data_IF_116850464014
#
_entry.id   IF_116850464014
#
_cell.length_a   1.000
_cell.length_b   1.000
_cell.length_c   1.000
_cell.angle_alpha   90.00
_cell.angle_beta   90.00
_cell.angle_gamma   90.00
#
_symmetry.space_group_name_H-M   'P 1'
#
loop_
_entity.id
_entity.type
_entity.pdbx_description
1 polymer ?
#
# COMPACT_ATOMS: atom_id res chain seq x y z
N UNK A 1 2.62 -23.39 -39.06
CA UNK A 1 2.46 -23.04 -37.61
C UNK A 1 1.74 -22.10 -37.01
N UNK A 2 0.66 -22.47 -36.55
CA UNK A 2 -0.43 -21.29 -35.95
C UNK A 2 0.81 -21.10 -34.62
N UNK A 3 -0.06 -19.34 -34.87
CA UNK A 3 0.92 -18.56 -33.80
C UNK A 3 -0.09 -18.69 -32.77
N UNK A 4 0.53 -19.57 -31.20
CA UNK A 4 -0.60 -19.33 -30.56
C UNK A 4 -0.76 -18.15 -30.02
N UNK A 5 -2.05 -17.48 -30.49
CA UNK A 5 -2.47 -16.32 -30.15
C UNK A 5 -2.33 -16.00 -28.72
N UNK A 6 -1.07 -14.90 -28.24
CA UNK A 6 -0.94 -14.83 -26.75
C UNK A 6 -2.75 -14.34 -26.30
N UNK A 7 -3.21 -15.35 -24.90
CA UNK A 7 -4.11 -14.55 -23.75
C UNK A 7 -4.17 -13.52 -24.14
N UNK A 8 -5.55 -12.50 -24.80
CA UNK A 8 -5.80 -11.26 -24.29
C UNK A 8 -5.24 -10.64 -22.79
N UNK A 9 -4.81 -9.69 -22.51
CA UNK A 9 -5.04 -9.31 -20.80
C UNK A 9 -6.71 -8.79 -20.92
N UNK A 10 -7.02 -9.32 -19.47
CA UNK A 10 -8.54 -9.44 -19.20
C UNK A 10 -8.88 -7.93 -18.26
N UNK A 11 -8.06 -6.81 -18.54
CA UNK A 11 -8.65 -5.76 -17.27
C UNK A 11 -7.68 -5.02 -17.97
N UNK A 12 -7.08 -4.98 -18.72
CA UNK A 12 -6.42 -3.28 -19.70
C UNK A 12 -6.42 -3.68 -20.89
N UNK A 13 -6.48 -2.87 -22.02
CA UNK A 13 -5.90 -2.96 -23.21
C UNK A 13 -5.82 -1.34 -23.76
N UNK A 14 -4.51 -1.86 -24.13
CA UNK A 14 -4.24 -0.11 -24.51
C UNK A 14 -2.88 -0.57 -25.26
N UNK A 15 -1.82 0.48 -25.58
CA UNK A 15 -0.96 0.60 -26.47
C UNK A 15 0.69 -0.54 -25.66
N UNK A 16 1.16 -1.04 -26.13
CA UNK A 16 2.29 -1.46 -25.36
C UNK A 16 3.62 -0.13 -25.07
N UNK A 17 3.90 0.18 -23.90
CA UNK A 17 4.75 0.66 -23.62
C UNK A 17 6.47 0.13 -22.49
N UNK A 18 6.87 1.07 -22.23
CA UNK A 18 7.94 1.19 -20.95
C UNK A 18 8.26 -0.19 -19.90
N UNK A 19 6.61 -0.63 -19.42
CA UNK A 19 6.17 -1.34 -18.48
C UNK A 19 4.87 -2.21 -18.64
N UNK A 20 4.62 -2.30 -19.87
CA UNK A 20 3.30 -3.20 -20.27
C UNK A 20 3.82 -3.61 -21.87
N UNK A 21 3.78 -4.92 -22.08
CA UNK A 21 4.69 -5.42 -23.18
C UNK A 21 3.36 -5.86 -24.35
N UNK A 22 2.44 -5.27 -24.32
CA UNK A 22 0.98 -5.21 -24.96
C UNK A 22 -0.21 -6.52 -24.23
N UNK A 23 0.30 -7.44 -23.46
CA UNK A 23 -0.40 -8.29 -22.92
C UNK A 23 -0.03 -8.06 -20.90
N UNK A 24 0.91 -8.43 -20.36
CA UNK A 24 0.96 -8.47 -19.02
C UNK A 24 2.33 -7.01 -18.64
N UNK A 25 1.89 -6.22 -17.38
CA UNK A 25 2.36 -5.39 -16.71
C UNK A 25 3.81 -5.99 -16.52
N UNK A 26 4.82 -5.01 -16.01
CA UNK A 26 6.42 -5.49 -16.02
C UNK A 26 7.17 -4.44 -14.75
N UNK A 27 7.86 -4.82 -14.29
CA UNK A 27 8.94 -3.98 -13.68
C UNK A 27 9.96 -3.82 -14.48
N UNK A 28 10.10 -2.05 -15.34
CA UNK A 28 11.28 -1.80 -15.92
C UNK A 28 12.90 -2.04 -15.20
N UNK A 29 13.77 -2.90 -15.84
CA UNK A 29 15.33 -3.78 -15.20
C UNK A 29 14.87 -4.01 -13.77
N UNK A 30 13.75 -5.00 -13.61
CA UNK A 30 13.70 -5.50 -12.25
C UNK A 30 13.41 -7.02 -11.99
N UNK A 31 13.11 -7.40 -11.36
CA UNK A 31 13.04 -8.96 -11.12
C UNK A 31 11.62 -8.89 -11.03
N UNK A 32 11.23 -9.77 -11.78
CA UNK A 32 10.05 -11.15 -11.74
C UNK A 32 9.50 -11.65 -10.57
N UNK A 33 8.36 -11.99 -10.27
CA UNK A 33 8.35 -12.60 -9.02
C UNK A 33 8.33 -14.15 -9.45
N UNK A 34 8.73 -14.73 -8.20
CA UNK A 34 9.04 -16.08 -7.96
C UNK A 34 7.99 -16.78 -8.86
N UNK A 35 8.50 -18.29 -9.79
CA UNK A 35 7.97 -19.55 -10.10
C UNK A 35 7.17 -19.74 -9.07
N UNK A 36 5.82 -21.06 -10.01
CA UNK A 36 4.85 -21.63 -8.83
C UNK A 36 5.84 -22.91 -8.39
N UNK A 37 6.83 -23.23 -8.93
CA UNK A 37 8.14 -24.02 -8.29
C UNK A 37 8.57 -23.72 -7.19
N UNK A 38 9.09 -22.22 -7.05
CA UNK A 38 9.80 -21.12 -5.94
C UNK A 38 8.44 -21.28 -4.71
N UNK A 39 6.72 -20.64 -5.04
CA UNK A 39 6.33 -21.05 -4.06
C UNK A 39 5.87 -22.30 -3.27
N UNK A 40 5.88 -23.32 -3.94
CA UNK A 40 5.80 -24.98 -3.96
C UNK A 40 7.08 -24.92 -2.53
N UNK A 41 8.13 -24.53 -3.08
CA UNK A 41 9.99 -24.64 -2.43
C UNK A 41 8.83 -23.94 -1.12
N UNK A 42 8.82 -22.73 -0.90
CA UNK A 42 8.58 -22.28 0.19
C UNK A 42 7.94 -22.48 1.28
N UNK A 43 6.48 -23.18 0.19
CA UNK A 43 5.31 -23.63 1.47
C UNK A 43 6.06 -24.76 2.09
N UNK A 44 6.52 -25.84 1.72
CA UNK A 44 7.21 -27.26 2.21
C UNK A 44 8.64 -26.80 3.11
N UNK A 45 9.34 -25.60 2.76
CA UNK A 45 10.44 -25.67 3.20
C UNK A 45 10.85 -24.30 4.06
N UNK A 46 9.56 -23.48 4.50
CA UNK A 46 9.29 -22.43 5.05
C UNK A 46 9.35 -22.04 6.43
N UNK A 47 9.95 -21.47 7.19
CA UNK A 47 10.10 -21.57 9.25
C UNK A 47 9.00 -20.54 9.65
N UNK A 48 7.89 -20.80 8.74
CA UNK A 48 6.73 -19.89 8.98
C UNK A 48 6.38 -20.00 10.76
N UNK A 49 6.49 -18.46 11.56
CA UNK A 49 6.47 -18.11 13.03
C UNK A 49 4.99 -18.27 12.98
N UNK A 50 4.91 -18.72 14.49
CA UNK A 50 3.32 -19.40 15.06
C UNK A 50 2.73 -17.88 15.67
N UNK A 51 1.73 -16.96 14.84
CA UNK A 51 1.29 -16.01 15.34
C UNK A 51 0.13 -16.23 16.08
N UNK A 52 -0.24 -15.16 17.38
CA UNK A 52 -1.33 -15.80 18.10
C UNK A 52 -2.71 -15.63 17.52
N UNK A 53 -3.99 -16.58 18.28
CA UNK A 53 -4.93 -16.02 17.29
C UNK A 53 -5.56 -14.39 17.15
N UNK A 54 -5.45 -13.94 18.06
CA UNK A 54 -5.57 -12.59 18.45
C UNK A 54 -4.53 -11.89 19.05
N UNK A 55 -4.37 -10.67 18.71
CA UNK A 55 -3.29 -9.61 19.11
C UNK A 55 -4.45 -8.07 19.19
N UNK A 56 -4.99 -8.11 20.10
CA UNK A 56 -5.41 -6.58 20.14
C UNK A 56 -4.62 -5.45 20.28
N UNK A 57 -4.24 -4.35 19.61
CA UNK A 57 -3.78 -3.08 19.97
C UNK A 57 -3.30 -2.38 21.07
N UNK A 58 -3.01 -2.04 21.47
CA UNK A 58 -2.59 -0.85 23.10
C UNK A 58 -3.51 0.07 22.82
N UNK A 59 -3.75 0.42 21.80
CA UNK A 59 -4.80 1.68 21.25
C UNK A 59 -6.07 1.53 21.05
N UNK A 60 -7.16 2.70 21.73
CA UNK A 60 -8.24 2.32 21.53
C UNK A 60 -8.79 2.33 20.22
N UNK A 61 -9.90 1.87 19.68
CA UNK A 61 -10.18 2.23 18.00
C UNK A 61 -10.45 4.02 18.15
N UNK A 62 -9.44 4.44 17.35
CA UNK A 62 -10.04 5.84 17.12
C UNK A 62 -11.32 6.50 16.45
N UNK A 63 -11.38 7.42 16.90
CA UNK A 63 -12.85 8.11 16.42
C UNK A 63 -12.50 9.62 15.88
N UNK A 64 -11.78 9.60 14.71
CA UNK A 64 -11.20 10.70 14.36
C UNK A 64 -12.11 11.74 13.99
N UNK A 65 -11.67 13.11 13.96
CA UNK A 65 -11.95 14.56 13.49
C UNK A 65 -12.73 14.48 12.13
N UNK A 66 -14.00 15.15 12.13
CA UNK A 66 -14.74 15.15 10.83
C UNK A 66 -13.58 15.67 9.84
N UNK A 67 -12.63 16.10 9.91
CA UNK A 67 -12.13 17.12 9.11
C UNK A 67 -10.65 17.59 9.45
N UNK A 68 -9.73 17.61 9.24
CA UNK A 68 -8.33 18.53 9.77
C UNK A 68 -7.89 19.53 8.20
N UNK A 69 -7.97 20.91 8.93
CA UNK A 69 -7.54 21.94 7.69
C UNK A 69 -6.53 22.54 7.99
N UNK A 70 -6.31 23.51 7.02
CA UNK A 70 -4.83 24.27 7.14
C UNK A 70 -3.91 23.53 6.77
N UNK A 71 -2.29 23.69 7.06
CA UNK A 71 -1.63 22.59 7.01
C UNK A 71 -1.08 21.71 7.95
N UNK A 72 -2.85 21.51 8.60
CA UNK A 72 -2.40 19.99 9.67
C UNK A 72 -2.40 18.65 8.57
N UNK A 73 -1.61 17.55 9.36
CA UNK A 73 -1.62 16.71 8.93
C UNK A 73 -1.52 15.56 9.72
N UNK A 74 -2.84 14.79 10.10
CA UNK A 74 -2.95 13.95 11.06
C UNK A 74 -3.48 12.57 10.03
N UNK A 75 -2.28 11.49 10.87
CA UNK A 75 -2.57 10.06 10.28
C UNK A 75 -3.02 9.18 10.99
N UNK A 76 -3.89 8.00 10.69
CA UNK A 76 -4.79 7.35 11.98
C UNK A 76 -4.51 5.70 11.30
N UNK A 77 -3.95 5.19 11.73
CA UNK A 77 -3.89 3.70 11.38
C UNK A 77 -4.52 3.12 11.78
N UNK A 78 -5.54 2.37 10.63
CA UNK A 78 -6.36 1.07 10.56
C UNK A 78 -6.08 -0.31 10.64
N UNK A 79 -5.30 -0.71 10.18
CA UNK A 79 -3.89 -1.81 10.10
C UNK A 79 -4.17 -2.23 9.21
N UNK A 80 -2.97 -3.28 8.86
CA UNK A 80 -1.86 -3.35 7.84
C UNK A 80 -1.72 -2.51 6.72
N UNK A 81 -2.36 -2.18 5.45
CA UNK A 81 -1.63 -1.32 4.60
C UNK A 81 -3.08 0.18 4.67
N UNK A 82 -4.14 0.23 5.62
CA UNK A 82 -4.90 1.09 5.90
C UNK A 82 -4.71 2.08 6.53
N UNK A 83 -4.99 3.33 5.91
CA UNK A 83 -3.93 4.33 6.97
C UNK A 83 -5.29 5.62 6.22
N UNK A 84 -5.97 5.96 7.56
CA UNK A 84 -6.76 7.60 7.54
C UNK A 84 -5.78 8.68 7.38
N UNK A 85 -6.03 9.47 6.32
CA UNK A 85 -4.81 10.34 5.94
C UNK A 85 -5.89 11.93 6.17
N UNK A 86 -5.60 12.93 6.84
CA UNK A 86 -6.47 14.06 7.40
C UNK A 86 -5.69 15.47 6.97
N UNK A 87 -5.70 15.88 6.15
CA UNK A 87 -5.21 17.10 5.37
C UNK A 87 -5.36 17.77 4.45
N UNK A 88 -5.72 19.26 4.46
CA UNK A 88 -6.12 20.23 3.52
C UNK A 88 -7.42 20.33 3.33
N UNK A 89 -8.06 19.76 4.55
CA UNK A 89 -9.70 19.79 4.29
C UNK A 89 -10.14 18.15 3.77
N UNK A 90 -9.63 17.22 3.15
CA UNK A 90 -9.55 16.27 2.31
C UNK A 90 -9.72 15.05 3.84
N UNK A 91 -10.39 13.71 3.24
CA UNK A 91 -10.30 12.44 4.37
C UNK A 91 -10.20 11.77 3.28
N UNK A 92 -8.55 10.77 3.35
CA UNK A 92 -8.20 9.94 2.14
C UNK A 92 -7.87 8.23 3.00
N UNK A 93 -7.73 7.39 2.03
CA UNK A 93 -7.92 6.04 2.84
C UNK A 93 -6.56 5.70 1.52
N UNK A 94 -5.86 5.16 2.44
CA UNK A 94 -5.14 3.77 1.72
C UNK A 94 -5.00 2.65 2.03
N UNK A 95 -5.64 1.97 0.15
CA UNK A 95 -5.71 0.23 0.34
C UNK A 95 -6.67 -0.19 1.48
N UNK A 96 -8.02 0.15 1.34
CA UNK A 96 -9.07 0.04 2.82
C UNK A 96 -9.76 -1.44 2.89
N UNK A 97 -9.40 -1.68 4.14
CA UNK A 97 -9.41 -3.70 4.38
C UNK A 97 -10.13 -3.62 5.89
N UNK A 98 -11.26 -3.60 5.93
CA UNK A 98 -12.15 -4.05 6.96
C UNK A 98 -12.32 -5.79 6.91
N UNK A 99 -12.27 -6.31 6.34
CA UNK A 99 -13.38 -7.79 6.44
C UNK A 99 -11.75 -8.33 7.10
N UNK A 100 -12.23 -9.68 7.40
CA UNK A 100 -11.80 -10.23 8.81
C UNK A 100 -10.93 -11.24 8.35
N UNK A 101 -10.84 -11.63 6.28
CA UNK A 101 -9.96 -12.33 5.80
C UNK A 101 -9.29 -11.72 4.59
N UNK A 102 -8.35 -11.74 4.40
CA UNK A 102 -7.69 -11.67 2.89
C UNK A 102 -7.48 -12.53 1.66
N UNK A 103 -8.79 -12.98 0.90
CA UNK A 103 -8.88 -14.28 0.75
C UNK A 103 -10.12 -14.38 -0.50
N UNK A 104 -10.06 -14.92 -1.71
CA UNK A 104 -11.06 -14.88 -2.38
C UNK A 104 -12.28 -15.86 -1.21
N UNK A 105 -11.99 -16.57 -0.52
CA UNK A 105 -12.64 -17.06 0.08
C UNK A 105 -12.93 -16.70 1.51
N UNK A 106 -14.47 -16.96 1.69
CA UNK A 106 -15.08 -16.27 3.39
C UNK A 106 -14.48 -16.93 4.44
N UNK A 107 -14.15 -18.42 4.18
CA UNK A 107 -13.74 -19.70 5.20
C UNK A 107 -11.80 -19.86 5.69
N UNK A 108 -11.14 -19.42 4.32
CA UNK A 108 -9.88 -19.83 4.38
C UNK A 108 -9.37 -18.64 3.37
N UNK A 109 -7.52 -18.94 4.12
CA UNK A 109 -6.71 -17.64 3.51
C UNK A 109 -6.59 -17.01 5.08
N UNK A 110 -5.91 -16.05 4.49
CA UNK A 110 -5.25 -14.96 5.82
C UNK A 110 -6.12 -14.62 7.01
N UNK A 111 -6.60 -14.76 8.07
CA UNK A 111 -7.23 -14.21 9.17
C UNK A 111 -6.34 -13.24 9.41
N UNK A 112 -7.10 -11.40 9.82
CA UNK A 112 -6.76 -10.59 10.50
C UNK A 112 -6.37 -11.27 12.36
N UNK A 113 -5.35 -10.34 13.25
CA UNK A 113 -5.21 -10.82 14.32
C UNK A 113 -5.75 -9.54 15.43
N UNK A 114 -5.97 -8.70 14.76
CA UNK A 114 -6.52 -7.32 15.54
C UNK A 114 -7.25 -6.26 15.08
N UNK A 115 -8.78 -5.98 15.59
CA UNK A 115 -9.45 -5.36 15.22
C UNK A 115 -8.82 -4.25 14.28
N UNK A 116 -9.38 -3.52 13.28
CA UNK A 116 -9.53 -2.37 12.51
C UNK A 116 -9.20 -1.16 13.62
N UNK A 117 -8.24 -0.69 13.56
CA UNK A 117 -7.89 0.79 14.29
C UNK A 117 -9.11 1.60 14.74
N UNK A 118 -9.88 1.75 13.49
CA UNK A 118 -11.51 2.56 13.70
C UNK A 118 -12.15 2.04 13.36
N UNK A 119 -13.39 1.87 14.00
CA UNK A 119 -14.85 0.91 13.81
C UNK A 119 -15.16 1.91 12.41
N UNK A 120 -15.86 0.55 11.28
CA UNK A 120 -16.24 1.60 10.08
C UNK A 120 -17.45 2.36 10.18
N UNK A 121 -18.13 2.67 11.30
CA UNK A 121 -19.13 3.11 11.52
C UNK A 121 -18.47 4.10 12.00
N UNK A 122 -17.43 4.61 12.66
CA UNK A 122 -16.99 5.50 13.10
C UNK A 122 -15.90 6.50 11.87
N UNK A 123 -16.14 5.73 10.92
CA UNK A 123 -15.43 6.80 9.79
C UNK A 123 -15.84 7.74 9.44
N UNK A 124 -15.25 9.30 9.19
CA UNK A 124 -15.38 10.52 8.80
C UNK A 124 -15.91 10.40 7.49
N UNK A 125 -16.68 11.56 7.09
CA UNK A 125 -16.67 11.91 5.04
C UNK A 125 -15.42 11.24 4.91
N UNK A 126 -15.36 10.24 3.70
CA UNK A 126 -14.40 10.01 2.96
C UNK A 126 -14.76 10.47 1.54
N UNK A 127 -13.46 11.19 1.24
CA UNK A 127 -13.35 12.04 -0.41
C UNK A 127 -12.92 11.47 -1.17
N UNK A 128 -11.80 10.64 -0.67
CA UNK A 128 -10.48 9.46 -1.72
C UNK A 128 -10.20 8.29 -0.95
N UNK A 129 -10.07 7.51 -1.73
CA UNK A 129 -9.73 6.15 -1.66
C UNK A 129 -8.26 5.76 -2.69
N UNK A 130 -7.41 5.29 -2.02
CA UNK A 130 -6.21 5.03 -3.17
C UNK A 130 -5.62 3.82 -2.80
N UNK A 131 -6.22 2.85 -4.17
CA UNK A 131 -6.30 1.70 -4.35
C UNK A 131 -4.65 1.12 -4.68
N UNK A 132 -3.48 0.76 -4.12
CA UNK A 132 -2.41 0.64 -5.49
C UNK A 132 -2.17 -0.66 -6.16
N UNK A 133 -2.72 -1.68 -5.46
CA UNK A 133 -2.74 -2.88 -6.60
C UNK A 133 -4.32 -3.82 -6.27
N UNK A 134 -4.21 -5.23 -6.91
CA UNK A 134 -5.48 -5.77 -6.19
C UNK A 134 -4.90 -7.39 -5.50
N UNK A 135 -4.12 -7.20 -5.01
CA UNK A 135 -4.36 -7.88 -3.40
C UNK A 135 -5.18 -8.14 -2.68
N UNK A 136 -5.21 -9.29 -1.91
CA UNK A 136 -6.53 -9.35 -1.15
C UNK A 136 -6.28 -8.68 0.45
N UNK A 137 -5.50 -8.10 0.36
CA UNK A 137 -5.40 -7.42 1.54
C UNK A 137 -4.98 -5.88 1.15
N UNK A 138 -5.21 -5.65 0.15
CA UNK A 138 -4.93 -3.95 -0.94
C UNK A 138 -6.29 -3.50 -1.46
N UNK A 139 -7.02 -4.68 -1.34
CA UNK A 139 -8.05 -4.53 -2.48
C UNK A 139 -9.16 -5.22 -2.14
N UNK A 140 -9.85 -4.76 -0.78
CA UNK A 140 -11.16 -4.87 -0.53
C UNK A 140 -12.42 -4.61 -0.89
N UNK A 141 -13.23 -5.91 -2.11
CA UNK A 141 -14.16 -5.77 -2.54
C UNK A 141 -15.51 -5.23 -1.44
N UNK A 142 -15.45 -6.19 -0.97
CA UNK A 142 -16.54 -5.78 0.68
C UNK A 142 -16.48 -4.76 1.20
N UNK A 143 -15.29 -4.30 1.73
CA UNK A 143 -15.09 -2.82 2.07
C UNK A 143 -15.62 -1.81 1.14
N UNK A 144 -15.06 -1.94 0.08
CA UNK A 144 -15.70 -1.16 -1.12
C UNK A 144 -17.37 -0.45 -1.09
N UNK A 145 -17.70 -1.72 -1.12
CA UNK A 145 -18.84 -1.53 -1.24
C UNK A 145 -19.36 -0.75 -0.13
N UNK A 146 -19.13 -0.85 0.52
CA UNK A 146 -20.22 -0.44 1.90
C UNK A 146 -19.27 1.13 1.78
N UNK A 147 -18.48 1.44 1.87
CA UNK A 147 -17.62 2.69 1.10
C UNK A 147 -18.49 3.51 0.37
N UNK A 148 -19.14 2.79 -0.88
CA UNK A 148 -19.56 3.54 -2.07
C UNK A 148 -20.94 3.59 -1.12
N UNK A 149 -22.12 2.67 -0.55
CA UNK A 149 -22.94 2.92 0.19
C UNK A 149 -23.20 4.30 1.26
N UNK A 150 -21.83 4.41 1.77
CA UNK A 150 -21.86 5.38 2.85
C UNK A 150 -21.35 6.81 2.57
N UNK A 151 -20.40 6.68 1.86
CA UNK A 151 -19.65 7.86 1.36
C UNK A 151 -19.47 8.49 0.04
N UNK A 152 -19.52 7.60 -0.48
CA UNK A 152 -19.27 7.14 -2.33
C UNK A 152 -17.97 8.29 -2.81
N UNK A 153 -16.95 8.01 -2.40
CA UNK A 153 -15.43 8.70 -2.65
C UNK A 153 -15.18 8.28 -3.90
N UNK A 154 -14.06 9.14 -4.51
CA UNK A 154 -13.53 8.79 -5.54
C UNK A 154 -12.27 7.62 -5.34
N UNK A 155 -12.21 6.38 -5.70
CA UNK A 155 -11.89 5.39 -6.02
C UNK A 155 -10.44 6.01 -6.82
N UNK A 156 -9.18 6.30 -7.20
CA UNK A 156 -7.96 6.48 -7.39
C UNK A 156 -7.03 4.61 -7.51
N UNK A 157 -6.70 4.21 -8.93
CA UNK A 157 -6.13 2.67 -8.68
C UNK A 157 -5.08 3.41 -10.17
N UNK A 158 -4.46 1.92 -10.18
CA UNK A 158 -3.53 2.21 -11.33
C UNK A 158 -4.29 1.38 -12.34
N UNK A 159 -4.11 1.63 -13.86
CA UNK A 159 -4.81 1.04 -14.82
C UNK A 159 -5.02 -0.71 -14.57
N UNK A 160 -5.93 -1.20 -14.95
CA UNK A 160 -7.23 -2.42 -14.86
C UNK A 160 -7.44 -2.96 -13.15
N UNK A 161 -7.46 -2.07 -12.80
CA UNK A 161 -7.68 -2.96 -11.36
C UNK A 161 -9.52 -1.69 -10.69
N UNK A 162 -9.37 -1.09 -11.96
CA UNK A 162 -10.49 -0.46 -11.88
C UNK A 162 -11.81 -1.24 -12.69
N UNK A 163 -11.70 -2.12 -14.07
CA UNK A 163 -12.83 -3.51 -14.16
C UNK A 163 -13.05 -4.12 -12.71
N UNK A 164 -11.89 -4.45 -12.28
CA UNK A 164 -12.33 -5.71 -11.04
C UNK A 164 -13.74 -4.81 -9.88
N UNK A 165 -13.06 -3.42 -10.21
CA UNK A 165 -13.72 -2.94 -9.21
C UNK A 165 -15.05 -2.00 -9.50
N UNK A 166 -15.26 -2.08 -10.85
CA UNK A 166 -16.56 -1.36 -11.27
C UNK A 166 -17.72 -2.50 -11.96
N UNK A 167 -16.88 -3.84 -11.99
CA UNK A 167 -17.38 -5.36 -11.69
C UNK A 167 -18.54 -5.60 -10.32
N UNK A 168 -17.58 -5.50 -9.05
CA UNK A 168 -18.13 -5.74 -7.98
C UNK A 168 -18.82 -4.72 -7.52
N UNK A 169 -18.30 -3.35 -7.70
CA UNK A 169 -19.51 -2.18 -7.27
C UNK A 169 -19.85 -1.49 -8.13
N UNK A 170 -20.73 -1.49 -8.96
CA UNK A 170 -21.49 -0.88 -9.83
C UNK A 170 -21.49 0.51 -9.22
N UNK A 171 -21.22 1.59 -10.67
CA UNK A 171 -21.69 3.03 -10.48
C UNK A 171 -20.62 3.59 -9.64
N UNK A 172 -19.32 3.06 -8.26
CA UNK A 172 -18.19 3.53 -8.20
C UNK A 172 -17.76 4.45 -8.75
N UNK A 173 -17.03 6.02 -8.57
CA UNK A 173 -16.71 6.73 -9.36
C UNK A 173 -14.97 6.33 -8.92
N UNK A 174 -14.56 6.00 -10.25
CA UNK A 174 -13.32 5.21 -10.50
C UNK A 174 -12.40 6.07 -11.53
N UNK A 175 -10.86 6.49 -10.88
CA UNK A 175 -10.30 7.25 -12.13
C UNK A 175 -9.04 6.40 -12.03
N UNK A 176 -9.06 5.51 -13.30
CA UNK A 176 -7.99 4.50 -13.81
C UNK A 176 -6.74 5.24 -13.91
N UNK A 177 -5.67 5.61 -13.86
CA UNK A 177 -4.07 5.90 -14.08
C UNK A 177 -2.90 4.94 -14.38
N UNK A 178 -2.31 5.64 -15.17
CA UNK A 178 -0.65 4.91 -15.46
C UNK A 178 0.21 5.79 -14.32
N UNK A 179 0.93 4.79 -14.63
CA UNK A 179 2.74 5.22 -13.96
C UNK A 179 3.07 7.04 -14.28
N UNK A 180 2.72 7.80 -13.82
CA UNK A 180 3.42 8.97 -14.56
C UNK A 180 2.62 10.34 -14.46
N UNK A 181 1.44 9.54 -14.44
CA UNK A 181 0.11 10.47 -14.51
C UNK A 181 -0.12 11.21 -13.14
N UNK A 182 -0.58 12.33 -13.23
CA UNK A 182 -1.61 13.18 -12.26
C UNK A 182 -2.39 13.18 -12.50
N UNK A 183 -3.46 13.43 -11.47
CA UNK A 183 -4.99 13.69 -11.13
C UNK A 183 -5.06 14.81 -10.08
N UNK A 184 -5.89 16.06 -10.61
CA UNK A 184 -6.51 16.99 -10.12
C UNK A 184 -7.19 16.36 -9.22
N UNK A 185 -7.33 16.96 -7.58
CA UNK A 185 -8.74 17.00 -6.82
C UNK A 185 -9.35 18.09 -6.59
N UNK A 186 -8.40 19.03 -5.93
CA UNK A 186 -8.66 20.13 -5.26
C UNK A 186 -7.67 21.20 -5.07
N UNK A 187 -8.38 22.68 -5.41
CA UNK A 187 -7.13 23.84 -5.27
C UNK A 187 -5.71 23.48 -4.73
N UNK A 188 -4.42 23.10 -5.50
CA UNK A 188 -3.69 22.51 -4.77
C UNK A 188 -3.12 21.40 -4.00
N UNK A 189 -4.54 20.71 -4.99
CA UNK A 189 -4.00 18.96 -4.31
C UNK A 189 -3.82 18.18 -5.30
N UNK A 190 -3.10 17.11 -5.43
CA UNK A 190 -3.41 16.33 -6.58
C UNK A 190 -2.83 14.86 -6.33
N UNK A 191 -3.33 13.93 -6.75
CA UNK A 191 -2.36 12.76 -6.77
C UNK A 191 -1.54 12.25 -7.93
N UNK A 192 -0.34 12.11 -7.55
CA UNK A 192 0.76 11.58 -9.31
C UNK A 192 0.20 9.77 -8.45
N UNK A 193 0.52 8.73 -9.75
CA UNK A 193 0.46 7.91 -9.79
C UNK A 193 1.74 7.48 -9.87
N UNK A 194 3.03 6.39 -9.00
CA UNK A 194 4.10 6.56 -9.18
C UNK A 194 4.03 4.83 -9.41
N UNK A 195 5.72 4.65 -10.08
CA UNK A 195 6.26 3.38 -10.24
C UNK A 195 6.89 2.54 -8.72
N UNK A 196 6.12 1.67 -8.58
CA UNK A 196 6.71 0.86 -7.50
C UNK A 196 7.07 -0.92 -8.28
N UNK A 197 7.97 -1.00 -7.32
CA UNK A 197 8.85 -2.74 -7.23
C UNK A 197 7.72 -3.53 -7.10
N UNK A 198 7.14 -4.19 -7.96
CA UNK A 198 5.46 -5.11 -7.37
C UNK A 198 5.12 -6.12 -8.20
N UNK A 199 3.82 -6.48 -8.27
CA UNK A 199 3.18 -7.33 -9.04
C UNK A 199 1.69 -6.95 -8.88
N UNK A 200 0.56 -7.60 -9.38
CA UNK A 200 -0.74 -8.08 -9.26
C UNK A 200 -1.32 -9.31 -9.68
N UNK A 201 -1.94 -9.66 -8.54
CA UNK A 201 -3.22 -10.81 -9.02
C UNK A 201 -4.50 -11.50 -8.29
N UNK A 202 -5.38 -11.61 -8.94
CA UNK A 202 -6.87 -11.89 -8.38
C UNK A 202 -6.89 -13.28 -8.20
N UNK A 203 -6.38 -14.33 -9.53
CA UNK A 203 -6.47 -15.70 -9.05
C UNK A 203 -5.32 -16.47 -10.13
N UNK A 204 -5.65 -17.25 -10.48
CA UNK A 204 -4.63 -18.58 -11.13
C UNK A 204 -4.09 -18.02 -12.51
N UNK A 205 -4.70 -16.64 -12.84
CA UNK A 205 -4.32 -16.77 -14.59
C UNK A 205 -4.65 -15.22 -14.65
N UNK A 206 -4.28 -14.36 -13.96
CA UNK A 206 -4.27 -13.14 -14.23
C UNK A 206 -3.10 -12.33 -13.49
N UNK A 207 -2.02 -12.89 -13.33
CA UNK A 207 -1.05 -12.57 -12.73
C UNK A 207 -0.42 -11.49 -13.90
N UNK A 208 -0.08 -9.77 -13.09
CA UNK A 208 0.65 -8.95 -13.58
C UNK A 208 -0.69 -8.29 -15.09
N UNK A 209 -1.67 -8.97 -15.36
CA UNK A 209 -3.00 -8.05 -16.25
C UNK A 209 -3.23 -6.77 -15.77
N UNK A 210 -3.16 -6.19 -14.53
CA UNK A 210 -3.70 -4.98 -14.06
C UNK A 210 -2.35 -4.29 -13.50
N UNK A 211 -2.13 -2.96 -13.45
CA UNK A 211 -1.08 -2.41 -12.86
C UNK A 211 -0.83 -2.43 -11.53
N UNK A 212 0.27 -2.03 -10.55
CA UNK A 212 0.19 -1.57 -9.40
C UNK A 212 0.86 -0.21 -9.67
N UNK A 213 0.97 0.46 -8.00
CA UNK A 213 1.94 1.45 -7.75
C UNK A 213 1.60 2.19 -6.65
N UNK A 214 2.43 2.86 -6.51
CA UNK A 214 2.72 3.98 -5.49
C UNK A 214 1.61 5.30 -5.67
N UNK A 215 1.89 5.89 -4.55
CA UNK A 215 0.91 7.72 -4.61
C UNK A 215 1.92 8.49 -3.90
N UNK A 216 1.81 9.70 -4.63
CA UNK A 216 2.07 10.87 -4.17
C UNK A 216 1.00 11.63 -4.04
N UNK A 217 0.79 12.33 -2.73
CA UNK A 217 -0.81 13.08 -2.54
C UNK A 217 0.02 14.26 -2.12
N UNK A 218 0.21 15.13 -3.35
CA UNK A 218 0.73 16.51 -2.91
C UNK A 218 -0.40 17.47 -2.22
N UNK A 219 -0.20 18.29 -1.38
CA UNK A 219 -1.28 19.29 -0.61
C UNK A 219 -0.07 19.84 -0.17
N UNK A 220 -0.98 21.44 -0.25
CA UNK A 220 0.07 22.53 0.96
C UNK A 220 0.71 22.51 1.64
N UNK A 221 0.04 21.31 2.64
CA UNK A 221 0.85 21.02 3.81
C UNK A 221 2.11 20.01 3.91
N UNK A 222 2.72 19.68 2.34
CA UNK A 222 3.88 19.30 1.76
C UNK A 222 3.22 17.73 1.09
N UNK A 223 4.08 17.36 0.32
CA UNK A 223 3.62 16.27 -0.08
C UNK A 223 4.21 14.44 0.81
N UNK A 224 3.14 13.72 0.50
CA UNK A 224 3.11 12.42 1.30
C UNK A 224 2.93 11.54 0.51
N UNK A 225 4.12 10.10 0.64
CA UNK A 225 4.55 9.19 -0.36
C UNK A 225 3.72 8.25 0.28
N UNK A 226 3.03 7.31 -0.46
CA UNK A 226 2.29 6.34 0.04
C UNK A 226 3.03 5.30 -1.24
N UNK A 227 3.84 4.11 -0.69
CA UNK A 227 4.46 3.50 -1.37
C UNK A 227 3.83 2.06 -1.91
N UNK A 228 2.60 1.76 -1.03
CA UNK A 228 1.90 0.39 -1.44
C UNK A 228 2.63 -0.95 -1.21
N UNK A 229 2.63 -1.83 -1.32
CA UNK A 229 3.63 -2.79 -1.13
C UNK A 229 5.00 -2.05 -2.32
N UNK A 230 6.10 -3.01 -2.26
CA UNK A 230 7.42 -2.38 -2.84
C UNK A 230 8.22 -3.42 -2.52
N UNK A 231 9.07 -3.87 -3.38
CA UNK A 231 10.36 -4.47 -3.29
C UNK A 231 11.39 -2.88 -3.09
N UNK A 232 12.71 -3.44 -2.67
CA UNK A 232 13.55 -2.23 -2.56
C UNK A 232 14.12 -1.95 -3.66
N UNK A 233 14.54 -2.89 -4.70
CA UNK A 233 14.82 -2.52 -5.92
C UNK A 233 16.15 -1.65 -5.74
N UNK A 234 16.82 -2.37 -5.58
CA UNK A 234 18.30 -1.38 -4.87
C UNK A 234 18.20 -0.28 -4.69
N UNK A 235 17.25 0.51 -4.16
CA UNK A 235 16.63 1.73 -4.24
C UNK A 235 16.49 2.68 -4.72
N UNK A 236 16.18 2.12 -6.38
CA UNK A 236 15.72 2.48 -7.76
C UNK A 236 14.20 3.66 -7.41
N UNK A 237 13.34 2.80 -6.87
CA UNK A 237 11.83 3.47 -6.93
C UNK A 237 12.11 4.98 -5.75
N UNK A 238 12.86 4.68 -5.03
CA UNK A 238 12.75 5.40 -4.17
C UNK A 238 13.95 7.24 -4.21
N UNK A 239 14.70 6.44 -5.49
CA UNK A 239 15.56 7.81 -5.79
C UNK A 239 14.69 8.25 -6.72
N UNK A 240 14.25 7.69 -7.44
CA UNK A 240 12.95 8.34 -8.65
C UNK A 240 12.11 9.25 -8.04
N UNK A 241 11.70 8.94 -6.89
CA UNK A 241 10.05 9.79 -5.88
C UNK A 241 11.27 10.60 -5.42
N UNK A 242 12.48 11.07 -4.96
CA UNK A 242 13.16 11.93 -4.87
C UNK A 242 13.60 13.17 -5.68
N UNK A 243 14.27 12.65 -6.78
CA UNK A 243 14.18 13.04 -7.89
C UNK A 243 13.20 13.82 -9.05
N UNK A 244 12.26 13.34 -8.47
CA UNK A 244 11.07 13.93 -9.55
C UNK A 244 9.92 14.91 -8.04
N UNK A 245 10.20 14.57 -7.03
CA UNK A 245 9.12 15.41 -6.20
C UNK A 245 10.48 16.74 -5.30
N UNK A 246 11.47 16.19 -5.06
CA UNK A 246 11.65 16.72 -4.19
C UNK A 246 12.20 16.61 -2.79
N UNK A 247 10.90 15.45 -2.08
CA UNK A 247 11.39 15.01 -0.33
C UNK A 247 9.64 14.96 -0.29
N UNK A 248 9.34 14.60 1.14
CA UNK A 248 7.73 14.65 1.58
C UNK A 248 7.88 14.86 3.27
N UNK A 249 7.28 15.58 3.27
CA UNK A 249 7.10 15.77 4.36
C UNK A 249 6.49 14.28 5.35
N UNK A 250 5.77 13.38 4.92
CA UNK A 250 5.89 12.19 5.59
C UNK A 250 5.70 11.05 4.14
N UNK A 251 5.80 9.72 4.80
CA UNK A 251 6.08 8.44 3.80
C UNK A 251 5.76 7.20 4.64
N UNK A 252 4.55 6.93 3.89
CA UNK A 252 3.90 5.14 4.63
C UNK A 252 4.52 4.11 3.77
N UNK A 253 5.69 3.43 4.81
CA UNK A 253 6.38 2.28 3.72
C UNK A 253 6.20 1.11 4.63
N UNK A 254 5.96 0.38 3.64
CA UNK A 254 5.19 -1.45 4.33
C UNK A 254 6.95 -2.00 4.65
N UNK A 255 6.96 -2.89 5.61
CA UNK A 255 7.69 -2.96 7.23
C UNK A 255 7.81 -4.56 7.08
N UNK A 256 6.65 -4.81 6.56
CA UNK A 256 6.40 -6.90 6.82
C UNK A 256 6.20 -7.55 5.40
N UNK A 257 5.93 -8.78 5.64
CA UNK A 257 5.54 -9.68 4.57
C UNK A 257 7.18 -9.81 3.84
N UNK A 258 8.48 -9.86 4.37
CA UNK A 258 9.53 -10.02 3.44
C UNK A 258 9.98 -11.32 3.83
N UNK A 259 9.86 -12.48 4.92
CA UNK A 259 10.16 -13.51 4.66
C UNK A 259 9.84 -14.71 3.97
N UNK A 260 10.16 -15.51 3.65
CA UNK A 260 11.74 -15.91 3.73
C UNK A 260 12.44 -14.82 2.28
N UNK A 261 14.01 -14.30 2.52
CA UNK A 261 14.33 -12.89 1.90
C UNK A 261 14.56 -13.30 0.69
N UNK A 262 15.15 -14.96 0.19
CA UNK A 262 15.38 -14.98 -1.12
C UNK A 262 14.24 -15.44 -2.19
N UNK A 263 12.79 -15.40 -1.57
CA UNK A 263 11.42 -15.71 -2.33
C UNK A 263 11.05 -13.95 -2.36
N UNK A 264 11.07 -13.41 -0.99
CA UNK A 264 10.15 -12.43 -0.83
C UNK A 264 11.08 -10.71 -1.28
N UNK A 265 12.33 -10.43 -1.22
CA UNK A 265 13.00 -9.56 -1.33
C UNK A 265 12.87 -8.71 -2.59
N UNK A 266 12.77 -9.59 -4.00
CA UNK A 266 11.74 -8.76 -5.23
C UNK A 266 10.52 -7.88 -4.78
N UNK A 267 9.87 -8.16 -4.08
CA UNK A 267 8.43 -7.55 -4.43
C UNK A 267 8.36 -6.93 -2.70
N UNK A 268 8.96 -7.60 -1.09
CA UNK A 268 8.78 -6.79 -0.45
C UNK A 268 10.20 -6.23 0.47
N UNK A 269 10.19 -5.15 0.59
CA UNK A 269 11.18 -4.68 1.57
C UNK A 269 11.01 -5.12 2.61
N UNK A 270 12.35 -5.33 3.76
CA UNK A 270 12.48 -5.69 5.06
C UNK A 270 12.53 -3.77 5.73
N UNK A 271 12.46 -4.21 6.73
CA UNK A 271 12.69 -2.66 7.46
C UNK A 271 13.83 -1.92 7.66
N UNK A 272 14.96 -2.62 7.17
CA UNK A 272 16.61 -1.99 7.16
C UNK A 272 16.34 -1.44 5.88
N UNK A 273 15.71 -2.27 4.59
CA UNK A 273 15.76 -1.51 3.47
C UNK A 273 14.18 -0.30 3.54
N UNK A 274 13.21 -0.63 4.31
CA UNK A 274 12.44 0.32 4.53
C UNK A 274 13.04 1.80 4.83
N UNK A 275 14.22 1.74 6.01
CA UNK A 275 14.40 3.16 6.68
C UNK A 275 15.81 3.08 5.73
N UNK A 276 16.67 2.86 5.21
CA UNK A 276 17.16 3.17 3.81
C UNK A 276 16.27 4.03 2.38
N UNK A 277 15.02 3.66 2.20
CA UNK A 277 14.19 4.23 1.32
C UNK A 277 13.55 5.71 1.58
N UNK A 278 13.41 5.63 2.71
CA UNK A 278 13.26 6.93 3.87
C UNK A 278 13.94 7.96 3.49
N UNK A 279 14.86 7.64 3.56
CA UNK A 279 16.78 8.42 3.51
C UNK A 279 16.54 8.72 1.63
N UNK A 280 16.14 7.84 0.82
CA UNK A 280 16.49 8.09 -0.54
C UNK A 280 15.34 8.63 -1.06
N UNK A 281 14.15 8.84 -0.60
CA UNK A 281 13.10 9.34 -0.94
C UNK A 281 13.38 10.58 -0.48
N UNK A 282 14.12 11.21 0.52
CA UNK A 282 14.13 12.45 1.24
C UNK A 282 12.50 12.45 2.22
N UNK A 283 12.32 11.70 2.79
CA UNK A 283 10.90 11.64 3.83
C UNK A 283 11.81 12.33 4.82
N UNK A 284 10.80 13.33 5.76
CA UNK A 284 11.17 13.98 7.06
C UNK A 284 10.77 13.07 8.06
N UNK A 285 9.26 12.41 7.91
CA UNK A 285 8.72 11.53 8.93
C UNK A 285 8.54 10.37 8.30
N UNK A 286 8.30 9.07 8.48
CA UNK A 286 7.62 7.87 8.07
C UNK A 286 6.66 7.18 8.86
N UNK A 287 5.76 5.89 8.59
CA UNK A 287 4.80 5.38 9.11
C UNK A 287 5.08 4.02 8.21
N UNK A 288 5.55 3.03 9.18
CA UNK A 288 5.35 1.38 8.96
C UNK A 288 4.11 0.80 8.65
N UNK A 289 3.73 0.84 7.30
CA UNK A 289 2.61 -0.27 7.07
C UNK A 289 2.64 -1.42 6.62
N UNK A 290 1.82 -2.31 6.48
CA UNK A 290 1.92 -4.08 5.86
C UNK A 290 2.60 -5.48 6.96
N UNK A 291 2.35 -4.87 8.32
CA UNK A 291 2.79 -5.37 9.24
C UNK A 291 1.63 -5.72 10.14
N UNK A 292 2.18 -6.54 11.05
CA UNK A 292 1.22 -7.25 12.56
C UNK A 292 -0.42 -7.67 12.40
N UNK A 293 -0.79 -7.59 11.24
CA UNK A 293 -2.02 -7.29 10.94
C UNK A 293 -3.15 -8.91 10.59
N UNK A 294 -2.22 -9.05 8.98
CA UNK A 294 -2.46 -10.48 8.78
C UNK A 294 -1.13 -11.42 8.16
N UNK A 295 -0.85 -12.93 8.61
CA UNK A 295 0.53 -13.29 8.37
C UNK A 295 0.22 -13.74 7.05
N UNK A 296 1.41 -13.09 6.23
CA UNK A 296 1.06 -13.31 4.84
C UNK A 296 1.81 -14.66 4.73
N UNK A 297 3.27 -14.25 5.70
CA UNK A 297 4.41 -14.83 5.15
C UNK A 297 5.48 -15.55 6.74
N UNK A 298 6.26 -15.61 6.49
CA UNK A 298 7.53 -16.31 7.82
C UNK A 298 7.57 -15.61 8.92
N UNK A 299 7.75 -14.61 9.01
CA UNK A 299 8.62 -13.65 9.80
C UNK A 299 7.74 -13.39 11.00
N UNK A 300 7.81 -13.58 12.20
CA UNK A 300 7.27 -13.68 13.48
C UNK A 300 6.28 -12.13 13.62
N UNK A 301 5.37 -12.23 14.02
CA UNK A 301 4.52 -10.73 14.06
C UNK A 301 5.16 -9.28 14.85
N UNK A 302 5.78 -9.55 15.55
CA UNK A 302 6.37 -8.44 16.01
C UNK A 302 7.95 -8.01 15.99
N UNK A 303 8.57 -8.70 14.78
CA UNK A 303 9.75 -8.67 14.13
C UNK A 303 9.72 -7.25 13.32
N UNK A 304 8.86 -7.11 12.46
CA UNK A 304 9.03 -5.49 11.78
C UNK A 304 9.39 -4.61 12.58
N UNK A 305 8.71 -4.70 13.91
CA UNK A 305 8.53 -3.37 14.50
C UNK A 305 10.10 -3.24 14.83
N UNK A 306 10.65 -4.58 15.36
CA UNK A 306 11.49 -4.56 16.47
C UNK A 306 12.84 -4.20 15.12
N UNK A 307 12.90 -5.11 14.67
CA UNK A 307 14.00 -4.75 13.27
C UNK A 307 13.69 -3.40 12.28
N UNK A 308 12.69 -2.30 12.49
CA UNK A 308 12.65 -1.16 12.08
C UNK A 308 13.66 -0.61 13.54
N UNK A 309 13.21 -0.49 14.50
CA UNK A 309 14.03 0.12 15.79
C UNK A 309 15.46 0.12 15.40
N UNK A 310 16.10 -1.27 15.51
CA UNK A 310 17.25 -1.41 15.49
C UNK A 310 18.39 -0.65 13.79
N UNK A 311 17.00 -0.98 12.38
CA UNK A 311 17.76 -0.28 11.34
C UNK A 311 17.43 1.48 11.95
N UNK A 312 16.62 1.85 12.56
CA UNK A 312 17.25 3.15 13.14
C UNK A 312 18.25 3.24 13.61
N UNK A 313 18.30 2.75 14.65
CA UNK A 313 19.58 2.98 16.00
C UNK A 313 20.48 3.18 14.96
N UNK A 314 20.89 1.52 13.55
CA UNK A 314 21.93 1.54 12.46
C UNK A 314 22.55 2.81 11.66
N UNK A 315 21.27 3.77 11.77
CA UNK A 315 21.21 4.74 10.85
C UNK A 315 21.86 6.09 11.45
N UNK A 316 21.30 6.13 12.66
CA UNK A 316 21.53 7.19 13.89
C UNK A 316 19.98 8.00 13.50
N UNK A 317 19.13 7.60 13.48
CA UNK A 317 17.82 7.79 13.23
C UNK A 317 17.37 8.41 13.98
N UNK A 318 16.52 9.36 14.88
CA UNK A 318 15.54 9.33 16.08
C UNK A 318 14.21 8.39 15.91
N UNK A 319 13.63 7.74 16.57
CA UNK A 319 13.16 6.77 16.21
C UNK A 319 11.19 7.16 16.03
N UNK A 320 11.37 8.72 16.77
CA UNK A 320 10.05 9.26 16.12
C UNK A 320 9.92 9.45 14.48
N UNK A 321 10.74 9.74 14.16
CA UNK A 321 10.74 9.82 12.77
C UNK A 321 9.80 9.07 12.21
N UNK A 322 10.45 7.65 12.19
CA UNK A 322 10.02 6.51 11.76
C UNK A 322 9.24 5.34 12.45
N UNK A 323 7.97 5.52 12.57
CA UNK A 323 7.01 4.66 13.47
C UNK A 323 6.47 3.41 12.93
N UNK A 324 6.63 2.83 13.70
CA UNK A 324 5.50 1.22 13.47
C UNK A 324 4.48 1.45 13.77
N UNK A 325 3.07 2.07 13.31
CA UNK A 325 2.30 2.49 13.53
C UNK A 325 1.49 1.12 13.96
N UNK A 326 0.48 1.09 15.26
CA UNK A 326 -0.16 0.29 15.40
C UNK A 326 -1.93 0.32 14.78
N UNK A 327 -2.68 -0.50 15.33
CA UNK A 327 -4.26 0.13 14.82
C UNK A 327 -5.04 0.81 16.17
N UNK A 328 -5.45 1.65 15.58
CA UNK A 328 -6.13 3.28 16.32
C UNK A 328 -4.78 4.06 17.16
N UNK A 329 -3.56 3.86 16.55
CA UNK A 329 -2.86 5.10 17.17
C UNK A 329 -2.92 6.43 16.06
N UNK A 330 -2.90 7.53 16.43
CA UNK A 330 -3.09 8.58 15.92
C UNK A 330 -1.99 9.42 15.73
N UNK A 331 -1.61 9.84 14.51
CA UNK A 331 -0.16 10.54 14.81
C UNK A 331 0.04 11.82 13.70
N UNK A 332 -0.30 13.34 14.80
CA UNK A 332 -0.27 14.64 14.00
C UNK A 332 1.62 14.87 13.75
N UNK A 333 1.05 14.48 11.93
CA UNK A 333 3.00 14.77 12.27
C UNK A 333 2.86 16.37 11.85
N UNK A 334 4.43 16.34 12.16
CA UNK A 334 4.99 17.32 12.19
C UNK A 334 4.95 18.14 11.19
N UNK A 335 5.25 19.78 10.59
CA UNK A 335 5.35 20.38 9.72
C UNK A 335 6.80 20.46 10.00
N UNK A 336 7.23 20.50 8.57
CA UNK A 336 8.61 20.61 8.10
C UNK A 336 9.02 21.94 7.14
N UNK A 337 9.55 22.74 8.19
CA UNK A 337 10.18 23.58 7.61
C UNK A 337 10.80 23.77 6.06
N UNK A 338 10.07 24.51 4.79
CA UNK A 338 10.65 24.08 3.28
C UNK A 338 11.74 25.28 3.44
N UNK A 339 13.02 24.88 3.64
CA UNK A 339 14.16 25.42 3.48
C UNK A 339 14.59 26.21 2.07
#
# INVERSE_FOLDING_TARGET
MAARKKAANRYYSGPSSDHFDGTLFFNPGGRMPGRFTDLMKWQFNGQRARWPATSPSPFPQARPAARVEGCDLTVTMVGHSTLLIQTAGLNILTDPVWSQRTSPFSFAGPKRVNPPGIAFDDLPPIDLVLVSHNHYDHLDLATLKRLKEKHDPLVVTPLGNDVLIGEAVPDMQLAAHDWGDRVDIADRTAIHIEPTHHWSARGARDRRMALWAGFVIETPSGKIYFAGDTGFHDGINYRLMADKHGGFRFAILPIGAYEPRWFMAPQHQNPQEAVQGMKLCNAAFAAGCHWGTFQLTDEPMDEPSRKLTEALEAEGLPPERFRALLPGEVWKVPEVEHG
#
